data_IF_924222892922
#
_entry.id   IF_924222892922
#
_cell.length_a   1.000
_cell.length_b   1.000
_cell.length_c   1.000
_cell.angle_alpha   90.00
_cell.angle_beta   90.00
_cell.angle_gamma   90.00
#
_symmetry.space_group_name_H-M   'P 1'
#
loop_
_entity.id
_entity.type
_entity.pdbx_description
1 polymer ?
#
# COMPACT_ATOMS: atom_id res chain seq x y z
N UNK A 1 11.93 -9.06 37.20
CA UNK A 1 12.62 -9.44 38.62
C UNK A 1 13.83 -8.22 38.67
N UNK A 2 14.32 -7.53 39.65
CA UNK A 2 14.79 -6.48 40.05
C UNK A 2 16.06 -7.27 39.49
N UNK A 3 16.84 -6.44 38.61
CA UNK A 3 18.64 -6.91 37.92
C UNK A 3 19.38 -6.99 38.97
N UNK A 4 19.20 -6.47 40.54
CA UNK A 4 19.59 -6.48 41.56
C UNK A 4 19.18 -7.43 42.53
N UNK A 5 18.53 -8.36 41.99
CA UNK A 5 18.28 -9.76 42.92
C UNK A 5 19.34 -11.41 42.51
N UNK A 6 19.73 -10.87 41.23
CA UNK A 6 20.64 -11.38 40.94
C UNK A 6 22.27 -11.30 41.11
N UNK A 7 22.50 -10.52 41.47
CA UNK A 7 23.82 -10.01 42.16
C UNK A 7 23.89 -10.16 43.83
N UNK A 8 22.71 -10.83 44.23
CA UNK A 8 23.16 -10.89 45.55
C UNK A 8 24.11 -12.44 46.18
N UNK A 9 23.88 -12.96 45.08
CA UNK A 9 25.36 -14.42 44.58
C UNK A 9 26.52 -13.67 44.98
N UNK A 10 26.47 -12.39 44.59
CA UNK A 10 28.32 -11.82 44.79
C UNK A 10 28.83 -10.99 45.70
N UNK A 11 28.06 -11.12 47.06
CA UNK A 11 28.34 -10.15 48.06
C UNK A 11 29.57 -10.81 48.53
N UNK A 12 30.05 -11.97 48.73
CA UNK A 12 30.96 -12.66 49.29
C UNK A 12 32.53 -12.66 48.22
N UNK A 13 32.04 -12.57 47.02
CA UNK A 13 33.40 -12.81 46.12
C UNK A 13 34.24 -11.64 46.10
N UNK A 14 35.64 -12.14 46.30
CA UNK A 14 36.96 -11.22 46.30
C UNK A 14 36.96 -10.20 45.38
N UNK A 15 37.86 -8.82 45.42
CA UNK A 15 37.04 -8.13 44.03
C UNK A 15 37.47 -8.13 43.10
N UNK A 16 39.12 -9.21 43.17
CA UNK A 16 39.81 -9.12 41.69
C UNK A 16 38.99 -9.87 41.45
N UNK A 17 38.45 -10.88 41.74
CA UNK A 17 37.19 -11.55 41.07
C UNK A 17 36.48 -11.24 40.36
N UNK A 18 35.58 -10.26 41.19
CA UNK A 18 34.66 -9.30 40.46
C UNK A 18 35.28 -9.13 39.22
N UNK A 19 36.21 -7.94 39.36
CA UNK A 19 36.75 -7.47 38.31
C UNK A 19 37.19 -7.98 37.13
N UNK A 20 38.05 -9.90 37.11
CA UNK A 20 38.24 -10.85 35.99
C UNK A 20 36.63 -10.61 35.47
N UNK A 21 35.48 -11.00 36.32
CA UNK A 21 34.58 -11.59 36.02
C UNK A 21 33.42 -10.06 35.22
N UNK A 22 33.74 -8.89 35.38
CA UNK A 22 33.60 -7.77 34.91
C UNK A 22 33.99 -7.79 33.41
N UNK A 23 35.46 -7.82 33.46
CA UNK A 23 36.01 -8.21 32.01
C UNK A 23 35.98 -8.85 31.00
N UNK A 24 35.69 -10.08 31.76
CA UNK A 24 35.29 -11.30 30.96
C UNK A 24 34.12 -11.30 30.25
N UNK A 25 32.86 -10.60 30.84
CA UNK A 25 31.36 -10.45 30.51
C UNK A 25 31.66 -9.07 29.54
N UNK A 26 32.58 -8.04 29.88
CA UNK A 26 32.31 -6.97 28.85
C UNK A 26 33.01 -7.53 27.41
N UNK A 27 33.98 -8.25 27.46
CA UNK A 27 34.75 -8.79 26.08
C UNK A 27 33.73 -9.96 25.72
N UNK A 28 33.31 -10.62 25.95
CA UNK A 28 32.30 -11.65 25.78
C UNK A 28 30.74 -10.77 24.90
N UNK A 29 30.28 -9.46 25.28
CA UNK A 29 29.41 -8.69 24.88
C UNK A 29 30.08 -7.75 23.85
N UNK A 30 31.46 -7.42 23.72
CA UNK A 30 32.08 -6.68 22.61
C UNK A 30 32.41 -7.58 21.58
N UNK A 31 32.33 -9.21 21.62
CA UNK A 31 32.78 -9.85 20.89
C UNK A 31 31.05 -10.25 20.23
N UNK A 32 30.39 -10.35 20.32
CA UNK A 32 29.13 -11.03 20.33
C UNK A 32 28.15 -9.82 19.39
N UNK A 33 28.07 -8.52 20.05
CA UNK A 33 26.78 -7.27 19.78
C UNK A 33 27.44 -6.94 18.49
N UNK A 34 28.95 -6.99 17.58
CA UNK A 34 28.75 -6.72 16.80
C UNK A 34 28.43 -7.47 14.97
N UNK A 35 28.23 -8.97 15.77
CA UNK A 35 27.64 -10.00 14.88
C UNK A 35 26.51 -9.69 14.95
N UNK A 36 25.96 -9.40 16.02
CA UNK A 36 23.98 -9.47 16.02
C UNK A 36 23.85 -8.36 15.50
N UNK A 37 24.14 -7.04 15.82
CA UNK A 37 23.90 -5.59 15.12
C UNK A 37 24.58 -5.50 13.47
N UNK A 38 25.30 -6.42 12.83
CA UNK A 38 25.44 -7.09 11.70
C UNK A 38 24.56 -7.85 10.58
N UNK A 39 24.04 -8.83 11.39
CA UNK A 39 22.67 -9.73 11.04
C UNK A 39 21.77 -8.56 11.09
N UNK A 40 21.03 -7.79 11.90
CA UNK A 40 19.70 -7.45 11.97
C UNK A 40 20.00 -6.05 11.08
N UNK A 41 21.38 -6.01 10.75
CA UNK A 41 21.06 -4.60 9.87
C UNK A 41 21.04 -5.18 8.58
N UNK A 42 21.37 -6.78 7.94
CA UNK A 42 21.30 -7.33 7.34
C UNK A 42 19.86 -7.88 6.54
N UNK A 43 19.51 -8.06 7.71
CA UNK A 43 17.94 -8.65 7.80
C UNK A 43 17.25 -7.17 7.06
N UNK A 44 17.53 -6.19 7.97
CA UNK A 44 16.35 -4.71 7.80
C UNK A 44 17.17 -4.19 6.70
N UNK A 45 18.23 -4.30 5.65
CA UNK A 45 18.59 -4.05 4.32
C UNK A 45 18.16 -4.95 3.61
N UNK A 46 18.17 -6.22 3.74
CA UNK A 46 17.24 -7.22 2.62
C UNK A 46 16.21 -6.60 2.52
N UNK A 47 15.89 -5.91 1.42
CA UNK A 47 14.50 -5.39 0.50
C UNK A 47 13.45 -6.29 1.09
N UNK A 48 12.65 -5.44 1.97
CA UNK A 48 11.66 -6.21 2.45
C UNK A 48 10.79 -7.10 1.20
N UNK A 49 10.70 -8.07 0.93
CA UNK A 49 10.48 -8.58 0.02
C UNK A 49 8.60 -8.46 0.05
N UNK A 50 8.25 -7.84 -0.23
CA UNK A 50 6.64 -8.19 -0.61
C UNK A 50 6.30 -8.55 -1.53
N UNK A 51 7.13 -10.01 -1.79
CA UNK A 51 7.66 -11.06 -2.76
C UNK A 51 7.79 -12.28 -2.24
N UNK A 52 7.03 -12.27 -1.30
CA UNK A 52 6.64 -13.63 -1.10
C UNK A 52 5.91 -14.10 -2.38
N UNK A 53 5.99 -15.14 -3.40
CA UNK A 53 5.03 -15.63 -4.56
C UNK A 53 3.59 -15.75 -4.04
N UNK A 54 3.51 -16.17 -2.65
CA UNK A 54 2.18 -16.84 -2.30
C UNK A 54 1.51 -15.33 -1.62
N UNK A 55 2.46 -13.79 -1.50
CA UNK A 55 1.45 -12.84 -1.17
C UNK A 55 0.62 -12.13 -2.58
N UNK A 56 1.47 -12.45 -3.75
CA UNK A 56 0.96 -12.29 -4.93
C UNK A 56 0.05 -13.30 -5.52
N UNK A 57 -0.48 -14.18 -4.84
CA UNK A 57 -1.37 -15.97 -5.23
C UNK A 57 -2.88 -15.42 -4.39
N UNK A 58 -3.04 -14.36 -3.39
CA UNK A 58 -4.17 -14.07 -2.89
C UNK A 58 -4.77 -13.34 -3.27
N UNK A 59 -4.55 -11.90 -4.19
CA UNK A 59 -5.31 -11.16 -4.42
C UNK A 59 -4.96 -10.13 -5.44
N UNK A 60 -5.81 -10.49 -6.87
CA UNK A 60 -6.84 -9.27 -7.54
C UNK A 60 -7.85 -10.17 -8.99
N UNK A 61 -8.08 -11.21 -8.18
CA UNK A 61 -8.92 -11.88 -9.58
C UNK A 61 -9.95 -10.65 -10.19
N UNK A 62 -10.46 -9.95 -9.48
CA UNK A 62 -11.20 -9.00 -9.73
C UNK A 62 -11.07 -7.81 -11.13
N UNK A 63 -9.71 -7.78 -10.82
CA UNK A 63 -8.74 -6.58 -11.42
C UNK A 63 -7.79 -7.57 -12.77
N UNK A 64 -7.85 -8.53 -12.90
CA UNK A 64 -7.06 -9.64 -13.82
C UNK A 64 -8.68 -10.26 -14.75
N UNK A 65 -8.16 -8.95 -15.94
CA UNK A 65 -8.58 -9.37 -17.13
C UNK A 65 -7.53 -10.55 -18.33
N UNK A 66 -7.96 -11.99 -17.71
CA UNK A 66 -7.74 -12.63 -18.89
C UNK A 66 -6.24 -13.33 -18.43
N UNK A 67 -5.87 -13.81 -16.93
CA UNK A 67 -4.90 -14.43 -16.45
C UNK A 67 -4.33 -14.15 -15.03
N UNK A 68 -3.46 -14.36 -14.63
CA UNK A 68 -2.54 -14.15 -13.00
C UNK A 68 -1.76 -12.97 -13.44
N UNK A 69 -2.41 -12.06 -13.55
CA UNK A 69 -1.96 -10.43 -13.37
C UNK A 69 -0.86 -10.10 -12.01
N UNK A 70 0.29 -10.27 -12.11
CA UNK A 70 0.70 -9.92 -10.47
C UNK A 70 0.65 -7.94 -10.46
N UNK A 71 -0.03 -7.52 -9.25
CA UNK A 71 -0.40 -6.29 -9.37
C UNK A 71 0.85 -5.30 -8.84
N UNK A 72 1.26 -4.66 -10.04
CA UNK A 72 2.52 -3.56 -9.85
C UNK A 72 1.80 -2.46 -8.97
N UNK A 73 2.67 -2.30 -7.81
CA UNK A 73 2.14 -1.22 -6.76
C UNK A 73 3.08 -0.38 -6.84
N UNK A 74 2.76 0.50 -6.33
CA UNK A 74 3.93 1.89 -6.71
C UNK A 74 4.54 2.00 -5.42
N UNK A 75 6.09 2.41 -5.81
CA UNK A 75 6.99 2.31 -4.62
C UNK A 75 6.43 3.50 -3.31
N UNK A 76 7.58 3.14 -2.18
CA UNK A 76 7.44 4.64 -1.36
C UNK A 76 7.65 5.86 -1.96
N UNK A 77 8.29 6.03 -3.09
CA UNK A 77 8.40 7.61 -3.59
C UNK A 77 7.94 7.88 -4.34
N UNK A 78 6.89 7.16 -4.60
CA UNK A 78 5.58 7.52 -5.82
C UNK A 78 4.61 7.95 -4.69
N UNK A 79 4.63 7.18 -3.64
CA UNK A 79 3.53 7.87 -2.41
C UNK A 79 4.06 9.41 -2.28
N UNK A 80 4.91 9.43 -1.67
CA UNK A 80 5.46 10.81 -1.66
C UNK A 80 4.90 11.87 -2.58
N UNK A 81 5.36 11.30 -3.74
CA UNK A 81 5.48 12.54 -5.24
C UNK A 81 3.74 12.62 -5.44
N UNK A 82 2.81 12.19 -4.73
CA UNK A 82 1.49 12.29 -4.38
C UNK A 82 1.00 11.77 -6.42
N UNK A 83 -0.04 11.58 -6.42
CA UNK A 83 -0.59 11.18 -7.59
C UNK A 83 -0.65 12.40 -8.71
N UNK A 84 -0.49 13.34 -8.08
CA UNK A 84 -0.14 14.61 -9.21
C UNK A 84 1.22 14.34 -10.02
N UNK A 85 1.91 13.93 -9.54
CA UNK A 85 3.03 13.35 -10.32
C UNK A 85 3.15 12.36 -11.39
N UNK A 86 2.29 11.48 -11.11
CA UNK A 86 1.73 10.27 -11.93
C UNK A 86 0.84 10.42 -12.91
N UNK A 87 -0.25 11.09 -12.66
CA UNK A 87 -1.93 10.99 -13.11
C UNK A 87 -1.93 13.13 -13.79
N UNK A 88 -1.31 14.03 -13.21
CA UNK A 88 -1.11 15.05 -13.75
C UNK A 88 -1.95 16.06 -12.50
N UNK A 89 -2.41 17.39 -12.29
CA UNK A 89 -3.04 17.79 -11.80
C UNK A 89 -4.76 17.76 -12.32
N UNK A 90 -5.69 18.00 -12.06
CA UNK A 90 -6.97 18.36 -11.80
C UNK A 90 -7.15 18.59 -12.95
N UNK A 91 -8.07 19.20 -13.99
CA UNK A 91 -8.44 20.11 -14.77
C UNK A 91 -9.38 20.59 -13.84
N UNK A 92 -9.19 22.44 -13.81
CA UNK A 92 -10.31 23.34 -12.63
C UNK A 92 -12.01 23.32 -13.35
N UNK A 93 -11.45 23.15 -14.73
CA UNK A 93 -13.03 22.86 -14.82
C UNK A 93 -14.11 21.93 -15.48
N UNK A 94 -14.30 21.52 -13.85
CA UNK A 94 -15.03 20.59 -13.57
C UNK A 94 -16.30 20.31 -14.27
N UNK A 95 -16.75 21.08 -14.87
CA UNK A 95 -18.19 21.27 -15.47
C UNK A 95 -18.06 20.96 -17.05
N UNK A 96 -17.20 21.35 -17.68
CA UNK A 96 -16.64 21.05 -19.15
C UNK A 96 -15.77 20.02 -19.37
N UNK A 97 -14.83 19.25 -17.65
CA UNK A 97 -14.51 18.05 -18.14
C UNK A 97 -15.80 16.86 -18.11
N UNK A 98 -16.82 17.19 -16.82
CA UNK A 98 -17.73 16.10 -16.99
C UNK A 98 -18.82 16.21 -18.63
N UNK A 99 -18.80 17.57 -18.74
CA UNK A 99 -19.58 17.34 -20.38
C UNK A 99 -18.81 17.08 -21.18
N UNK A 100 -17.70 16.73 -21.21
CA UNK A 100 -16.79 16.12 -22.33
C UNK A 100 -16.63 14.63 -22.27
N UNK A 101 -16.51 14.19 -21.40
CA UNK A 101 -16.66 12.63 -20.81
C UNK A 101 -17.90 11.69 -21.50
N UNK A 102 -18.93 13.18 -20.98
CA UNK A 102 -19.96 11.70 -21.56
C UNK A 102 -20.89 12.09 -22.79
N UNK A 103 -20.39 13.38 -23.46
CA UNK A 103 -20.93 14.07 -24.56
C UNK A 103 -20.06 13.88 -26.04
N UNK A 104 -18.96 13.77 -25.58
CA UNK A 104 -17.96 13.87 -26.57
C UNK A 104 -16.31 12.77 -26.67
N UNK A 105 -16.77 11.76 -26.00
CA UNK A 105 -15.63 10.83 -26.08
C UNK A 105 -16.33 9.75 -26.59
N UNK A 106 -15.71 8.88 -27.53
CA UNK A 106 -16.07 7.82 -28.62
C UNK A 106 -17.42 7.07 -28.68
N UNK A 107 -17.39 6.84 -26.90
CA UNK A 107 -18.10 6.06 -26.56
C UNK A 107 -19.62 6.49 -25.62
N UNK A 108 -19.58 8.04 -26.20
CA UNK A 108 -20.30 8.59 -25.32
C UNK A 108 -22.16 8.44 -25.72
N UNK A 109 -22.05 7.29 -26.86
CA UNK A 109 -23.38 7.05 -27.58
C UNK A 109 -23.29 5.42 -27.45
N UNK A 110 -22.09 4.63 -27.09
CA UNK A 110 -22.33 3.03 -26.90
C UNK A 110 -23.23 3.23 -25.55
N UNK A 111 -24.05 2.62 -25.73
CA UNK A 111 -25.49 1.38 -25.43
C UNK A 111 -25.01 0.36 -23.99
N UNK A 112 -25.05 0.23 -22.79
CA UNK A 112 -24.96 -0.88 -22.04
C UNK A 112 -26.25 -0.73 -21.02
N UNK A 113 -26.60 -2.32 -20.56
CA UNK A 113 -27.42 -2.57 -19.99
C UNK A 113 -26.91 -2.80 -18.41
N UNK A 114 -27.35 -2.41 -17.53
CA UNK A 114 -27.16 -3.26 -16.23
C UNK A 114 -27.70 -4.40 -15.44
N UNK A 115 -26.71 -5.12 -15.18
CA UNK A 115 -27.70 -6.38 -14.81
C UNK A 115 -28.39 -6.57 -13.28
N UNK A 116 -28.83 -5.88 -12.52
CA UNK A 116 -29.39 -5.81 -11.43
C UNK A 116 -30.60 -5.13 -11.98
N UNK A 117 -30.65 -4.14 -12.61
CA UNK A 117 -32.28 -3.35 -13.02
C UNK A 117 -32.52 -3.54 -14.68
N UNK A 118 -31.60 -4.56 -15.37
CA UNK A 118 -32.06 -4.37 -16.58
C UNK A 118 -32.39 -2.75 -17.26
N UNK A 119 -31.73 -1.62 -16.99
CA UNK A 119 -31.53 -0.12 -17.50
C UNK A 119 -30.66 -0.85 -18.51
N UNK A 120 -31.38 0.30 -19.93
CA UNK A 120 -30.44 0.34 -21.16
C UNK A 120 -30.42 1.82 -21.12
N UNK A 121 -29.10 2.30 -21.55
CA UNK A 121 -28.92 3.82 -21.60
C UNK A 121 -27.53 3.41 -21.78
N UNK A 122 -27.18 5.44 -21.92
CA UNK A 122 -25.53 5.60 -22.98
C UNK A 122 -25.27 6.86 -21.93
N UNK A 123 -23.86 7.25 -22.21
CA UNK A 123 -23.59 8.72 -21.03
C UNK A 123 -24.14 9.48 -21.53
N UNK A 124 -24.22 10.04 -22.56
CA UNK A 124 -25.14 11.12 -23.03
C UNK A 124 -26.38 11.16 -22.74
N UNK A 125 -27.38 10.42 -22.72
CA UNK A 125 -28.25 10.32 -22.12
C UNK A 125 -28.21 10.37 -20.89
N UNK A 126 -27.47 9.60 -20.01
CA UNK A 126 -27.52 9.79 -18.41
C UNK A 126 -26.83 11.42 -17.83
N UNK A 127 -26.46 11.88 -18.65
CA UNK A 127 -26.04 13.80 -18.93
C UNK A 127 -27.13 14.15 -19.46
N UNK A 128 -27.78 14.11 -19.74
CA UNK A 128 -29.25 15.13 -20.46
C UNK A 128 -30.02 14.91 -19.66
N UNK A 129 -30.06 13.95 -18.99
CA UNK A 129 -31.04 13.83 -18.00
C UNK A 129 -31.06 14.40 -16.42
N UNK A 130 -29.89 14.40 -16.22
CA UNK A 130 -29.38 14.93 -14.90
C UNK A 130 -28.94 16.34 -14.98
N UNK A 131 -28.53 16.82 -16.20
CA UNK A 131 -28.42 18.58 -16.09
C UNK A 131 -29.55 19.40 -17.17
N UNK A 132 -30.19 18.66 -18.05
CA UNK A 132 -31.12 19.37 -18.59
C UNK A 132 -32.15 18.51 -19.25
N UNK A 133 -33.12 17.69 -18.38
CA UNK A 133 -34.15 16.58 -18.95
C UNK A 133 -34.76 16.81 -19.92
N UNK A 134 -35.17 16.84 -20.92
CA UNK A 134 -36.09 17.34 -21.65
C UNK A 134 -37.83 16.12 -20.83
N UNK A 135 -38.85 17.12 -21.28
CA UNK A 135 -39.75 16.70 -20.79
C UNK A 135 -40.81 15.76 -21.10
N UNK A 136 -40.35 15.77 -23.04
CA UNK A 136 -41.01 14.80 -23.64
C UNK A 136 -40.27 13.65 -24.08
N UNK A 137 -38.59 13.36 -23.25
CA UNK A 137 -37.77 12.32 -23.57
C UNK A 137 -38.64 11.23 -22.06
N UNK A 138 -38.65 9.96 -23.09
CA UNK A 138 -38.42 8.66 -21.96
C UNK A 138 -37.13 8.11 -21.90
N UNK A 139 -36.70 9.05 -20.80
CA UNK A 139 -35.45 8.36 -20.02
C UNK A 139 -35.64 6.64 -19.23
N UNK A 140 -34.94 5.98 -19.59
CA UNK A 140 -34.68 4.73 -18.66
C UNK A 140 -35.37 4.99 -17.34
N UNK A 141 -36.04 3.77 -16.55
CA UNK A 141 -36.11 4.14 -15.32
C UNK A 141 -36.22 2.68 -14.81
#
# INVERSE_FOLDING_TARGET
GDIFDGLKGLQNVPESDLLTLAQSVAARIASVLPTLIHEALVELRAPGNATTPDALGYVNSKFSLDGAHVGRYATLDDFFKGPEALIGIPNPKIQEGMETEHCRRPNAKTSFTTSNYNITTYPQLEWEFVVDPKKDADYPH
#
